data_IF_494849033571
#
_entry.id   IF_494849033571
#
_cell.length_a   1.000
_cell.length_b   1.000
_cell.length_c   1.000
_cell.angle_alpha   90.00
_cell.angle_beta   90.00
_cell.angle_gamma   90.00
#
_symmetry.space_group_name_H-M   'P 1'
#
loop_
_entity.id
_entity.type
_entity.pdbx_description
1 polymer ?
#
# COMPACT_ATOMS: atom_id res chain seq x y z
N UNK A 1 -13.50 2.09 -16.63
CA UNK A 1 -14.15 2.22 -15.64
C UNK A 1 -13.90 3.16 -15.12
N UNK A 2 -15.66 3.46 -14.50
CA UNK A 2 -15.49 4.51 -13.95
C UNK A 2 -15.25 5.11 -12.74
N UNK A 3 -14.49 6.23 -12.20
CA UNK A 3 -15.08 6.80 -11.07
C UNK A 3 -16.40 7.14 -10.74
N UNK A 4 -16.77 6.72 -9.41
CA UNK A 4 -18.21 6.62 -8.88
C UNK A 4 -18.09 8.31 -8.31
N UNK A 5 -19.14 8.35 -8.70
CA UNK A 5 -20.32 9.47 -8.35
C UNK A 5 -19.60 9.77 -6.58
N UNK A 6 -19.75 9.25 -6.07
CA UNK A 6 -19.43 9.18 -4.63
C UNK A 6 -18.03 9.72 -4.34
N UNK A 7 -16.58 9.73 -5.51
CA UNK A 7 -15.77 10.28 -4.83
C UNK A 7 -15.82 12.19 -5.00
N UNK A 8 -16.60 12.57 -5.47
CA UNK A 8 -16.98 14.47 -5.27
C UNK A 8 -17.43 14.38 -4.06
N UNK A 9 -18.52 13.63 -3.45
CA UNK A 9 -18.97 14.10 -2.38
C UNK A 9 -18.50 14.63 -1.11
N UNK A 10 -17.37 13.56 -1.24
CA UNK A 10 -16.62 13.33 0.15
C UNK A 10 -15.96 14.99 0.10
N UNK A 11 -15.96 15.73 -1.25
CA UNK A 11 -14.62 16.95 -1.11
C UNK A 11 -15.67 18.57 -0.56
N UNK A 12 -16.62 18.18 -0.35
CA UNK A 12 -17.76 19.18 0.11
C UNK A 12 -18.07 19.22 1.34
N UNK A 13 -17.39 18.09 2.18
CA UNK A 13 -18.16 18.03 3.91
C UNK A 13 -16.25 18.64 4.88
N UNK A 14 -15.29 18.89 4.06
CA UNK A 14 -14.54 19.34 4.95
C UNK A 14 -13.97 20.94 5.20
N UNK A 15 -15.29 21.20 5.64
CA UNK A 15 -15.19 22.73 6.20
C UNK A 15 -15.31 22.75 7.76
N UNK A 16 -14.46 22.83 8.91
CA UNK A 16 -15.25 23.13 10.00
C UNK A 16 -15.71 24.47 10.38
N UNK A 17 -16.57 24.68 11.14
CA UNK A 17 -16.70 26.65 11.53
C UNK A 17 -15.76 27.22 11.72
N UNK A 18 -14.76 26.93 12.00
CA UNK A 18 -13.64 27.76 12.15
C UNK A 18 -12.42 27.87 11.26
N UNK A 19 -12.44 27.48 10.13
CA UNK A 19 -11.51 28.15 9.52
C UNK A 19 -10.08 27.06 9.12
N UNK A 20 -9.67 26.05 10.55
CA UNK A 20 -8.46 25.12 10.87
C UNK A 20 -8.99 23.96 10.58
N UNK A 21 -7.90 23.80 9.33
CA UNK A 21 -8.01 22.05 9.24
C UNK A 21 -6.98 21.43 9.81
N UNK A 22 -6.94 20.45 10.67
CA UNK A 22 -6.85 19.45 12.17
C UNK A 22 -6.19 17.69 11.46
N UNK A 23 -6.83 17.57 10.27
CA UNK A 23 -6.65 16.21 10.08
C UNK A 23 -5.57 16.03 8.55
N UNK A 24 -4.70 16.10 8.41
CA UNK A 24 -3.52 15.65 7.45
C UNK A 24 -3.40 14.55 7.27
N UNK A 25 -2.97 13.86 7.96
CA UNK A 25 -2.92 12.21 8.29
C UNK A 25 -3.89 11.58 7.33
N UNK A 26 -5.10 11.60 7.59
CA UNK A 26 -5.85 10.73 6.98
C UNK A 26 -6.33 10.93 5.20
N UNK A 27 -6.01 11.85 4.47
CA UNK A 27 -5.13 12.10 3.40
C UNK A 27 -4.58 11.47 2.42
N UNK A 28 -3.63 11.03 3.00
CA UNK A 28 -2.59 10.20 2.65
C UNK A 28 -2.92 9.12 2.68
N UNK A 29 -3.90 8.78 3.60
CA UNK A 29 -4.34 6.89 3.13
C UNK A 29 -5.33 6.78 2.25
N UNK A 30 -5.96 7.47 1.66
CA UNK A 30 -7.29 7.08 1.22
C UNK A 30 -7.32 7.43 -0.20
N UNK A 31 -6.27 7.85 -0.88
CA UNK A 31 -6.01 8.60 -2.36
C UNK A 31 -4.87 8.01 -2.53
N UNK A 32 -5.12 6.41 -3.03
CA UNK A 32 -3.72 6.15 -3.87
C UNK A 32 -3.88 6.33 -5.28
N UNK A 33 -3.83 7.89 -5.98
CA UNK A 33 -4.06 7.69 -6.94
C UNK A 33 -3.03 9.06 -7.29
N UNK A 34 -1.86 9.15 -8.03
CA UNK A 34 -0.67 10.22 -8.33
C UNK A 34 -0.62 11.27 -7.68
N UNK A 35 0.54 11.80 -6.68
CA UNK A 35 0.57 13.10 -5.63
C UNK A 35 1.55 13.52 -6.53
N UNK A 36 0.90 14.87 -6.92
CA UNK A 36 2.53 15.41 -6.73
C UNK A 36 1.92 17.02 -6.35
N UNK A 37 3.06 18.06 -5.91
CA UNK A 37 3.30 19.17 -6.06
C UNK A 37 4.40 20.17 -5.84
N UNK A 38 4.67 20.81 -6.20
CA UNK A 38 5.53 22.43 -5.78
C UNK A 38 5.10 23.17 -4.76
N UNK A 39 5.83 22.81 -3.63
CA UNK A 39 6.07 23.55 -2.17
C UNK A 39 6.42 25.36 -2.26
N UNK A 40 5.26 26.06 -2.43
CA UNK A 40 5.45 27.62 -1.90
C UNK A 40 6.10 27.77 -0.82
N UNK A 41 7.35 28.33 -0.62
CA UNK A 41 7.44 29.15 0.27
C UNK A 41 6.58 30.46 0.80
N UNK A 42 6.11 30.69 1.60
CA UNK A 42 4.85 31.26 1.93
C UNK A 42 5.99 33.18 1.75
N UNK A 43 5.86 33.73 0.84
CA UNK A 43 6.14 35.15 0.65
C UNK A 43 5.93 35.47 -0.90
N UNK A 44 4.65 35.76 -1.06
CA UNK A 44 4.37 37.29 -1.52
C UNK A 44 3.24 36.98 -2.68
N UNK A 45 1.66 37.64 -1.48
CA UNK A 45 0.82 38.18 -3.17
C UNK A 45 2.02 38.96 -3.77
N UNK A 46 1.06 38.73 -5.09
CA UNK A 46 2.22 39.56 -6.93
C UNK A 46 2.90 38.82 -7.17
N UNK A 47 3.25 37.30 -8.03
CA UNK A 47 4.21 37.29 -8.72
C UNK A 47 3.25 36.24 -9.78
N UNK A 48 4.02 36.16 -10.74
CA UNK A 48 3.59 35.70 -12.08
C UNK A 48 3.05 34.08 -12.49
N UNK A 49 2.86 33.35 -11.14
CA UNK A 49 2.62 31.80 -11.08
C UNK A 49 1.04 31.31 -11.10
N UNK A 50 0.34 32.89 -10.64
CA UNK A 50 -1.60 32.85 -10.67
C UNK A 50 -1.99 32.35 -12.14
N UNK A 51 -0.63 32.30 -13.27
CA UNK A 51 -1.33 32.23 -14.62
C UNK A 51 -1.22 30.95 -15.06
N UNK A 52 -0.37 30.38 -14.43
CA UNK A 52 -0.08 28.48 -14.76
C UNK A 52 -1.33 27.78 -13.74
N UNK A 53 -1.69 28.03 -12.70
CA UNK A 53 -2.78 27.44 -12.58
C UNK A 53 -3.89 28.66 -12.46
N UNK A 54 -4.38 29.10 -13.55
CA UNK A 54 -5.55 29.69 -14.01
C UNK A 54 -6.19 28.75 -14.57
N UNK A 55 -7.66 28.75 -13.97
CA UNK A 55 -8.53 27.87 -14.70
C UNK A 55 -8.77 27.93 -16.70
N UNK A 56 -8.20 28.57 -16.89
CA UNK A 56 -8.28 28.79 -18.39
C UNK A 56 -7.03 27.22 -19.51
N UNK A 57 -6.29 27.01 -18.46
CA UNK A 57 -5.60 25.68 -18.91
C UNK A 57 -6.07 24.40 -18.56
N UNK A 58 -6.34 24.12 -17.41
CA UNK A 58 -6.58 22.90 -16.78
C UNK A 58 -7.63 22.88 -16.22
N UNK A 59 -8.94 22.55 -16.85
CA UNK A 59 -10.25 22.79 -15.48
C UNK A 59 -10.71 22.14 -14.85
N UNK A 60 -10.06 21.22 -14.39
CA UNK A 60 -10.15 20.11 -13.51
C UNK A 60 -9.88 19.94 -12.46
N UNK A 61 -9.13 21.21 -12.21
CA UNK A 61 -7.97 21.12 -11.25
C UNK A 61 -8.25 21.51 -9.48
N UNK A 62 -8.70 21.05 -8.77
CA UNK A 62 -9.02 21.25 -7.40
C UNK A 62 -7.74 21.10 -6.08
N UNK A 63 -7.14 22.26 -5.92
CA UNK A 63 -6.05 22.57 -4.70
C UNK A 63 -6.77 22.34 -3.34
N UNK A 64 -6.69 21.61 -2.74
CA UNK A 64 -6.82 21.63 -1.24
C UNK A 64 -5.46 21.92 -0.19
N UNK A 65 -5.49 22.97 0.49
CA UNK A 65 -4.14 23.25 1.39
C UNK A 65 -4.72 22.42 2.63
N UNK A 66 -3.22 21.90 2.64
CA UNK A 66 -3.69 21.14 4.71
C UNK A 66 -2.21 21.55 5.17
N UNK A 67 -2.19 21.74 6.59
CA UNK A 67 -1.63 22.80 7.33
C UNK A 67 -0.97 21.94 8.14
N UNK A 68 0.11 21.07 8.16
CA UNK A 68 0.61 19.95 9.53
C UNK A 68 1.08 21.30 10.50
N UNK A 69 0.89 20.75 11.76
CA UNK A 69 1.76 21.82 12.59
C UNK A 69 3.41 21.24 13.52
N UNK A 70 3.91 21.18 11.96
CA UNK A 70 5.60 20.89 12.30
C UNK A 70 5.77 22.72 11.53
N UNK A 71 7.29 22.71 11.45
CA UNK A 71 8.00 23.82 10.73
C UNK A 71 7.78 23.80 9.23
N UNK A 72 7.65 22.72 8.37
CA UNK A 72 7.23 22.20 7.25
C UNK A 72 5.76 22.27 7.08
N UNK A 73 5.41 23.13 6.29
CA UNK A 73 3.95 23.31 5.78
C UNK A 73 4.05 22.50 4.54
N UNK A 74 3.20 21.12 4.13
CA UNK A 74 2.94 20.59 2.83
C UNK A 74 1.22 20.25 2.92
N UNK A 75 1.25 19.85 1.82
CA UNK A 75 -0.15 18.95 1.48
C UNK A 75 -0.28 18.14 0.45
N UNK A 76 -0.91 17.41 -0.19
CA UNK A 76 -1.33 16.36 -1.07
C UNK A 76 -2.13 16.80 -2.13
N UNK A 77 -2.17 16.56 -3.47
CA UNK A 77 -2.92 16.63 -4.45
C UNK A 77 -2.90 15.80 -5.31
N UNK A 78 -4.24 14.89 -5.83
CA UNK A 78 -4.56 13.88 -6.73
C UNK A 78 -4.64 14.24 -7.86
N UNK A 79 -3.65 13.36 -9.31
CA UNK A 79 -3.53 13.19 -10.35
C UNK A 79 -4.10 12.26 -10.88
N UNK A 80 -5.03 12.76 -11.98
CA UNK A 80 -5.67 10.98 -12.35
C UNK A 80 -4.63 11.20 -14.25
N UNK A 81 -3.96 11.00 -14.11
CA UNK A 81 -3.35 10.85 -15.49
C UNK A 81 -1.83 9.68 -15.63
N UNK A 82 -2.17 8.99 -16.81
CA UNK A 82 -1.51 7.74 -16.89
C UNK A 82 -0.54 8.58 -17.65
N UNK A 83 -0.04 9.82 -17.72
CA UNK A 83 1.27 10.28 -18.76
C UNK A 83 2.25 10.32 -17.21
N UNK A 84 3.14 9.59 -17.23
CA UNK A 84 4.16 9.75 -16.78
C UNK A 84 5.02 10.62 -17.50
N UNK A 85 5.44 10.99 -18.46
CA UNK A 85 6.58 11.97 -18.41
C UNK A 85 5.76 13.56 -18.54
N UNK A 86 4.69 13.25 -18.24
CA UNK A 86 3.85 14.78 -18.29
C UNK A 86 3.86 14.69 -16.43
N UNK A 87 3.87 13.77 -15.88
CA UNK A 87 4.76 13.86 -14.85
C UNK A 87 5.63 14.30 -13.86
N UNK A 88 6.48 13.80 -14.88
CA UNK A 88 8.17 13.82 -14.67
C UNK A 88 8.19 15.62 -15.00
N UNK A 89 7.46 15.63 -16.30
CA UNK A 89 8.33 17.22 -16.41
C UNK A 89 7.20 18.46 -14.93
N UNK A 90 6.13 18.29 -14.46
CA UNK A 90 6.07 18.70 -13.01
C UNK A 90 6.99 18.10 -12.05
N UNK A 91 7.50 17.11 -11.77
CA UNK A 91 8.69 16.28 -10.59
C UNK A 91 9.62 17.52 -10.89
N UNK A 92 9.88 17.94 -12.13
CA UNK A 92 11.38 19.35 -12.11
C UNK A 92 11.26 20.22 -11.08
N UNK A 93 9.84 20.60 -11.01
CA UNK A 93 9.55 22.02 -10.17
C UNK A 93 10.55 21.75 -8.89
N UNK A 94 11.23 22.57 -8.37
CA UNK A 94 12.28 23.11 -7.25
C UNK A 94 11.62 22.64 -5.93
N UNK A 95 10.38 22.76 -5.94
CA UNK A 95 9.73 22.41 -4.76
C UNK A 95 8.94 21.29 -4.73
N UNK A 96 9.33 20.18 -5.66
CA UNK A 96 8.44 18.80 -5.68
C UNK A 96 9.26 17.88 -4.59
N UNK A 97 8.64 17.94 -3.67
CA UNK A 97 9.61 16.48 -2.65
C UNK A 97 9.14 14.67 -3.16
N UNK A 98 8.59 14.62 -3.58
CA UNK A 98 8.16 13.08 -3.67
C UNK A 98 6.54 12.53 -4.09
N UNK A 99 6.64 11.55 -4.58
CA UNK A 99 5.15 10.43 -5.06
C UNK A 99 4.75 9.40 -4.50
N UNK A 100 3.48 9.58 -3.89
CA UNK A 100 2.87 8.11 -4.09
C UNK A 100 2.64 7.58 -5.47
N UNK A 101 3.19 6.29 -5.80
CA UNK A 101 2.74 6.08 -6.93
C UNK A 101 1.88 4.31 -6.96
N UNK A 102 1.16 4.25 -7.60
CA UNK A 102 -0.43 3.71 -7.56
C UNK A 102 -0.48 2.74 -8.96
N UNK A 103 -1.41 1.74 -8.55
CA UNK A 103 -1.88 1.15 -10.10
C UNK A 103 -2.06 2.02 -11.14
N UNK A 104 -2.15 1.97 -12.34
CA UNK A 104 -1.02 0.95 -12.65
C UNK A 104 -0.03 1.17 -12.93
N UNK A 105 0.74 2.20 -12.46
CA UNK A 105 2.12 2.87 -12.69
C UNK A 105 3.37 2.53 -12.12
N UNK A 106 3.00 1.60 -10.73
CA UNK A 106 4.22 1.32 -10.02
C UNK A 106 5.58 0.80 -10.77
N UNK A 107 5.18 -0.09 -11.68
CA UNK A 107 5.71 -0.96 -12.54
C UNK A 107 6.32 0.13 -13.50
N UNK A 108 5.25 0.89 -14.37
CA UNK A 108 5.91 1.79 -15.31
C UNK A 108 6.56 2.94 -15.07
N UNK A 109 6.74 3.62 -14.21
CA UNK A 109 7.46 4.48 -13.44
C UNK A 109 9.04 4.31 -13.56
N UNK A 110 9.39 2.84 -12.94
CA UNK A 110 10.49 2.19 -12.82
C UNK A 110 11.61 3.00 -13.57
N UNK A 111 11.36 2.90 -14.94
CA UNK A 111 12.35 3.18 -16.52
C UNK A 111 12.88 4.79 -16.37
N UNK A 112 11.86 5.54 -15.20
CA UNK A 112 12.53 6.91 -15.67
C UNK A 112 12.91 7.36 -14.12
N UNK A 113 13.62 6.14 -13.04
CA UNK A 113 14.32 6.86 -12.05
C UNK A 113 15.65 6.27 -12.04
N UNK A 114 16.12 7.30 -11.34
CA UNK A 114 18.03 7.35 -11.57
C UNK A 114 18.21 6.06 -10.35
N UNK A 115 17.34 5.87 -9.59
CA UNK A 115 17.30 4.79 -8.46
C UNK A 115 16.40 4.00 -7.80
N UNK A 116 17.00 2.81 -7.58
CA UNK A 116 15.85 2.20 -6.29
C UNK A 116 16.80 1.44 -5.22
N UNK A 117 15.81 1.81 -3.94
CA UNK A 117 15.90 0.99 -3.00
C UNK A 117 15.89 -1.02 -3.19
N UNK A 118 16.50 -1.69 -2.46
CA UNK A 118 16.38 -2.94 -3.00
C UNK A 118 15.48 -3.35 -2.89
N UNK A 119 14.71 -3.44 -2.02
CA UNK A 119 12.99 -3.80 -1.86
C UNK A 119 12.17 -3.39 -3.37
N UNK A 120 12.64 -2.16 -3.70
CA UNK A 120 11.85 -1.60 -4.58
C UNK A 120 12.13 -2.32 -5.96
N UNK A 121 13.59 -2.75 -6.14
CA UNK A 121 14.60 -3.64 -6.97
C UNK A 121 14.17 -4.85 -7.25
N UNK A 122 13.98 -5.57 -6.05
CA UNK A 122 13.59 -7.39 -5.82
C UNK A 122 12.12 -6.85 -6.38
N UNK A 123 11.41 -6.63 -5.62
CA UNK A 123 9.83 -6.52 -5.75
C UNK A 123 9.23 -6.07 -7.21
N UNK A 124 10.25 -5.08 -7.82
CA UNK A 124 9.61 -4.42 -9.57
C UNK A 124 8.87 -3.97 -9.61
N UNK A 125 8.34 -3.43 -8.82
CA UNK A 125 7.13 -2.49 -8.48
C UNK A 125 7.68 -0.73 -7.37
N UNK A 126 7.55 0.55 -7.74
CA UNK A 126 7.64 1.32 -6.69
C UNK A 126 6.66 1.62 -6.48
N UNK A 127 6.25 2.12 -5.31
CA UNK A 127 4.86 2.87 -5.25
C UNK A 127 5.09 4.02 -4.18
N UNK A 128 6.74 4.51 -4.03
CA UNK A 128 7.24 5.72 -3.45
C UNK A 128 8.33 6.24 -4.00
N UNK A 129 8.06 7.79 -4.93
CA UNK A 129 9.22 8.49 -5.54
C UNK A 129 9.61 9.18 -4.37
N UNK A 130 10.90 9.58 -4.34
CA UNK A 130 11.72 10.71 -3.54
C UNK A 130 12.73 11.22 -4.16
N UNK A 131 13.32 12.20 -3.76
CA UNK A 131 14.48 12.56 -4.43
C UNK A 131 15.98 12.32 -3.32
N UNK A 132 17.02 11.69 -4.00
CA UNK A 132 18.09 11.83 -3.75
C UNK A 132 19.24 12.84 -4.70
N UNK A 133 20.58 12.76 -3.94
CA UNK A 133 21.48 13.76 -4.66
C UNK A 133 22.19 13.17 -4.80
N UNK A 134 22.97 13.31 -5.92
CA UNK A 134 24.06 12.95 -6.53
C UNK A 134 24.72 13.28 -7.30
N UNK A 135 26.29 14.11 -6.67
CA UNK A 135 27.32 14.76 -7.43
C UNK A 135 26.72 16.22 -7.44
N UNK A 136 26.17 16.68 -6.33
CA UNK A 136 25.09 17.63 -6.36
C UNK A 136 24.35 17.88 -7.43
N UNK A 137 23.28 16.88 -8.17
CA UNK A 137 22.36 17.02 -9.26
C UNK A 137 21.50 16.39 -8.68
N UNK A 138 20.14 16.86 -8.17
CA UNK A 138 19.26 15.96 -8.03
C UNK A 138 19.27 15.05 -8.45
N UNK A 139 18.15 13.87 -8.09
CA UNK A 139 17.96 12.12 -9.15
C UNK A 139 16.73 12.16 -8.25
N UNK A 140 15.86 11.28 -9.22
CA UNK A 140 14.46 10.69 -9.06
C UNK A 140 14.80 9.11 -8.41
N UNK A 141 14.45 8.91 -6.94
CA UNK A 141 14.38 7.29 -6.51
C UNK A 141 13.37 7.09 -6.09
N UNK A 142 13.54 5.49 -6.25
CA UNK A 142 12.07 4.70 -6.14
C UNK A 142 11.87 3.42 -4.58
N UNK A 143 11.51 3.34 -4.42
CA UNK A 143 10.99 2.57 -3.01
C UNK A 143 9.52 2.00 -3.53
N UNK A 144 9.94 0.92 -2.92
CA UNK A 144 8.23 -0.06 -2.12
C UNK A 144 7.92 0.07 -0.76
N UNK A 145 7.16 0.63 -0.43
CA UNK A 145 6.88 0.98 0.99
C UNK A 145 5.86 -0.22 1.32
N UNK A 146 5.19 -0.88 0.57
CA UNK A 146 4.18 -1.82 0.32
C UNK A 146 4.72 -2.68 1.38
N UNK A 147 5.95 -3.44 1.26
CA UNK A 147 6.45 -4.43 1.75
C UNK A 147 6.82 -3.66 3.61
N UNK A 148 7.12 -2.37 3.56
CA UNK A 148 7.41 -2.25 4.81
C UNK A 148 5.86 -2.27 5.95
N UNK A 149 4.80 -1.75 4.95
CA UNK A 149 3.35 -1.44 5.59
C UNK A 149 3.09 -3.26 6.01
N UNK A 150 3.82 -4.47 5.13
CA UNK A 150 3.32 -5.87 5.19
C UNK A 150 4.04 -6.28 5.92
N UNK A 151 5.32 -6.11 6.51
CA UNK A 151 6.01 -6.73 7.93
C UNK A 151 5.45 -5.75 9.06
N UNK A 152 5.48 -4.21 9.57
CA UNK A 152 4.89 -4.20 10.52
C UNK A 152 3.68 -4.25 10.83
N UNK A 153 3.16 -4.50 9.69
CA UNK A 153 1.28 -4.96 9.81
C UNK A 153 1.63 -6.16 10.92
N UNK A 154 2.39 -7.29 10.70
CA UNK A 154 2.89 -8.42 11.56
C UNK A 154 3.36 -8.48 13.00
N UNK A 155 4.93 -7.30 12.87
CA UNK A 155 5.74 -7.22 14.01
C UNK A 155 4.72 -6.07 14.92
N UNK A 156 4.00 -5.00 14.60
CA UNK A 156 3.26 -4.42 15.66
C UNK A 156 2.11 -4.93 16.09
N UNK A 157 1.82 -6.35 15.60
CA UNK A 157 0.18 -6.77 15.86
C UNK A 157 0.61 -7.86 16.73
N UNK A 158 1.97 -8.71 17.02
CA UNK A 158 2.11 -9.67 17.59
C UNK A 158 3.34 -9.22 18.33
N UNK A 159 3.06 -10.18 19.72
CA UNK A 159 4.55 -9.94 20.92
C UNK A 159 5.58 -10.61 20.75
N UNK A 160 5.74 -11.50 19.68
CA UNK A 160 6.80 -11.85 19.46
C UNK A 160 6.95 -12.75 18.31
N UNK A 161 6.84 -11.49 17.02
CA UNK A 161 6.76 -11.71 15.84
C UNK A 161 7.87 -13.29 14.80
N UNK A 162 9.44 -13.40 15.49
CA UNK A 162 9.84 -14.35 15.18
C UNK A 162 9.82 -15.67 15.58
N UNK A 163 9.50 -15.66 16.52
CA UNK A 163 8.68 -16.54 17.06
C UNK A 163 7.51 -17.89 16.79
N UNK A 164 6.66 -16.44 16.25
CA UNK A 164 5.80 -16.82 15.37
C UNK A 164 5.96 -17.23 13.68
N UNK A 165 6.73 -16.66 13.06
CA UNK A 165 7.35 -16.58 11.68
C UNK A 165 8.08 -17.52 11.48
N UNK A 166 9.83 -16.85 12.09
CA UNK A 166 10.88 -17.48 11.20
C UNK A 166 10.74 -18.55 11.56
N UNK A 167 11.92 -19.23 10.08
CA UNK A 167 11.57 -20.92 9.78
C UNK A 167 10.49 -21.38 9.77
N UNK A 168 9.24 -20.68 10.01
CA UNK A 168 7.79 -21.42 9.58
C UNK A 168 7.39 -21.15 8.22
N UNK A 169 6.21 -21.80 7.55
CA UNK A 169 5.94 -21.63 6.61
C UNK A 169 4.94 -20.41 6.51
N UNK A 170 4.72 -20.10 5.58
CA UNK A 170 3.79 -18.86 5.27
C UNK A 170 2.78 -18.76 3.85
N UNK A 171 1.68 -18.48 3.66
CA UNK A 171 0.48 -18.34 2.74
C UNK A 171 0.53 -16.87 2.10
N UNK A 172 0.62 -16.93 0.64
CA UNK A 172 0.11 -15.88 -0.14
C UNK A 172 -1.15 -16.40 -0.70
N UNK A 173 -1.96 -15.59 -0.43
CA UNK A 173 -3.40 -15.38 -1.62
C UNK A 173 -3.21 -14.52 -2.46
N UNK A 174 -3.43 -14.78 -4.22
CA UNK A 174 -3.33 -13.80 -5.16
C UNK A 174 -2.66 -13.90 -5.69
N UNK A 175 -2.30 -13.42 -7.05
CA UNK A 175 -1.10 -13.19 -7.72
C UNK A 175 -0.75 -12.09 -8.77
N UNK A 176 -1.58 -10.89 -7.75
CA UNK A 176 -1.04 -9.36 -7.67
C UNK A 176 0.45 -8.55 -7.76
N UNK A 177 0.36 -7.58 -7.76
CA UNK A 177 1.52 -6.61 -7.24
C UNK A 177 1.41 -6.51 -5.57
N UNK A 178 0.40 -6.48 -4.75
CA UNK A 178 0.91 -6.70 -3.52
C UNK A 178 1.50 -7.95 -3.27
N UNK A 179 0.85 -9.21 -3.51
CA UNK A 179 1.46 -10.58 -3.30
C UNK A 179 3.26 -10.64 -3.46
N UNK A 180 3.75 -10.31 -4.62
CA UNK A 180 5.27 -9.54 -4.72
C UNK A 180 5.73 -9.16 -3.25
N UNK A 181 5.49 -7.93 -3.15
CA UNK A 181 5.44 -7.25 -2.07
C UNK A 181 5.72 -8.06 -0.77
N UNK A 182 4.35 -9.17 -0.59
CA UNK A 182 4.45 -9.94 0.22
C UNK A 182 5.67 -11.11 0.53
N UNK A 183 5.74 -11.48 -0.79
CA UNK A 183 6.86 -12.84 -1.09
C UNK A 183 7.52 -11.73 0.13
N UNK A 184 8.32 -10.82 -1.04
CA UNK A 184 9.67 -9.92 -0.40
C UNK A 184 9.03 -9.75 1.09
N UNK A 185 8.65 -8.98 1.51
CA UNK A 185 8.89 -8.99 3.21
C UNK A 185 9.00 -10.22 3.81
N UNK A 186 7.67 -11.56 3.42
CA UNK A 186 7.84 -13.21 4.25
C UNK A 186 9.35 -13.44 3.68
N UNK A 187 10.03 -13.61 2.90
CA UNK A 187 11.25 -13.99 2.81
C UNK A 187 12.71 -13.54 3.55
N UNK A 188 12.60 -12.22 2.50
CA UNK A 188 13.58 -11.52 3.02
C UNK A 188 13.99 -10.92 4.33
N UNK A 189 12.63 -10.20 4.97
CA UNK A 189 12.73 -9.84 6.11
C UNK A 189 12.08 -10.37 7.41
N UNK A 190 11.19 -11.10 6.95
CA UNK A 190 10.49 -11.79 8.17
C UNK A 190 11.09 -13.66 7.92
N UNK A 191 12.18 -13.84 7.43
CA UNK A 191 12.74 -15.13 7.56
C UNK A 191 12.18 -16.29 7.56
N UNK A 192 10.82 -16.44 6.78
CA UNK A 192 10.05 -17.42 7.01
C UNK A 192 10.92 -18.71 5.74
N UNK A 193 10.25 -20.06 6.59
CA UNK A 193 10.69 -21.34 5.76
C UNK A 193 10.47 -21.36 3.99
N UNK A 194 9.17 -21.64 3.96
CA UNK A 194 8.34 -21.70 2.65
C UNK A 194 7.41 -21.14 2.53
N UNK A 195 7.14 -20.64 1.00
CA UNK A 195 5.83 -19.71 0.87
C UNK A 195 5.04 -19.89 -0.11
N UNK A 196 3.59 -20.65 0.80
CA UNK A 196 2.28 -21.22 0.17
C UNK A 196 2.10 -20.02 -1.11
N UNK A 197 1.76 -20.77 -2.16
CA UNK A 197 1.10 -19.65 -3.02
C UNK A 197 0.01 -20.25 -3.44
N UNK A 198 -1.41 -19.28 -3.32
CA UNK A 198 -2.71 -19.80 -3.94
C UNK A 198 -3.45 -18.74 -4.88
N UNK A 199 -3.87 -19.07 -6.06
CA UNK A 199 -4.40 -18.28 -7.10
C UNK A 199 -5.19 -18.94 -7.86
N UNK A 200 -6.35 -18.20 -8.05
CA UNK A 200 -7.18 -18.97 -9.40
C UNK A 200 -6.58 -19.44 -10.33
N UNK A 201 -5.58 -18.05 -11.18
CA UNK A 201 -4.78 -17.98 -12.14
C UNK A 201 -3.20 -18.72 -11.90
N UNK A 202 -3.35 -20.14 -12.97
CA UNK A 202 -1.86 -20.79 -12.06
C UNK A 202 -0.57 -20.37 -13.64
N UNK A 203 -0.93 -19.46 -14.15
CA UNK A 203 -0.10 -18.67 -15.72
C UNK A 203 0.27 -17.53 -14.73
N UNK A 204 -0.38 -16.69 -13.78
CA UNK A 204 0.20 -15.68 -12.70
C UNK A 204 0.66 -15.99 -11.92
N UNK A 205 0.81 -17.01 -11.15
CA UNK A 205 1.56 -17.81 -9.85
C UNK A 205 3.04 -18.58 -10.64
N UNK A 206 3.10 -18.90 -11.28
CA UNK A 206 4.06 -19.36 -12.59
C UNK A 206 4.96 -18.14 -12.73
N UNK A 207 4.76 -17.20 -13.76
CA UNK A 207 5.17 -16.14 -14.14
C UNK A 207 6.07 -15.84 -12.65
N UNK A 208 4.92 -15.14 -11.68
CA UNK A 208 5.28 -14.57 -10.69
C UNK A 208 6.36 -15.33 -9.84
N UNK A 209 6.26 -16.68 -9.83
CA UNK A 209 7.55 -17.40 -8.63
C UNK A 209 8.91 -17.48 -10.20
N UNK A 210 8.96 -17.41 -11.16
CA UNK A 210 10.26 -17.11 -11.85
C UNK A 210 10.43 -15.82 -11.86
N UNK A 211 9.69 -14.60 -12.05
CA UNK A 211 10.17 -13.34 -11.34
C UNK A 211 10.44 -13.35 -10.32
N UNK A 212 10.57 -13.81 -9.16
CA UNK A 212 10.81 -14.10 -7.63
C UNK A 212 12.24 -14.71 -8.30
N UNK A 213 12.44 -15.73 -8.64
CA UNK A 213 13.75 -16.56 -9.19
C UNK A 213 14.55 -15.78 -9.36
N UNK A 214 14.46 -14.90 -10.38
CA UNK A 214 15.22 -14.29 -11.72
C UNK A 214 15.76 -13.03 -10.30
N UNK A 215 15.36 -12.44 -9.73
CA UNK A 215 15.14 -11.46 -8.43
C UNK A 215 16.01 -12.35 -7.36
N UNK A 216 16.21 -13.14 -6.95
CA UNK A 216 17.28 -14.09 -5.98
C UNK A 216 16.55 -14.24 -4.97
N UNK A 217 14.91 -14.10 -4.72
CA UNK A 217 14.55 -14.06 -3.60
C UNK A 217 12.43 -15.26 -3.55
N UNK A 218 13.05 -15.94 -4.95
CA UNK A 218 12.05 -17.17 -5.40
C UNK A 218 11.91 -18.16 -4.72
N UNK A 219 13.47 -18.95 -3.83
CA UNK A 219 13.17 -20.23 -3.23
C UNK A 219 12.61 -20.23 -1.99
N UNK A 220 12.32 -21.28 -2.45
CA UNK A 220 11.11 -22.14 -1.75
C UNK A 220 9.47 -21.68 -1.40
N UNK A 221 9.17 -20.91 -2.63
CA UNK A 221 7.76 -20.98 -3.07
C UNK A 221 7.46 -22.25 -3.55
N UNK A 222 6.19 -22.41 -3.21
CA UNK A 222 5.58 -23.74 -4.04
C UNK A 222 3.96 -23.28 -3.82
N UNK A 223 3.39 -23.45 -5.17
CA UNK A 223 2.24 -23.09 -5.32
C UNK A 223 1.01 -24.64 -5.29
N UNK A 224 0.09 -24.05 -4.07
CA UNK A 224 -1.06 -25.10 -3.83
C UNK A 224 -2.31 -24.94 -5.10
N UNK A 225 -2.57 -25.74 -5.71
CA UNK A 225 -3.79 -26.31 -6.57
C UNK A 225 -4.69 -26.98 -5.61
N UNK A 226 -4.78 -27.66 -4.91
CA UNK A 226 -5.47 -28.37 -4.72
C UNK A 226 -5.89 -28.72 -3.82
N UNK A 227 -7.07 -29.15 -2.69
CA UNK A 227 -7.27 -29.04 -1.18
C UNK A 227 -6.23 -30.61 -0.55
N UNK A 228 -5.91 -31.59 -1.21
CA UNK A 228 -5.66 -32.60 -0.88
C UNK A 228 -3.89 -32.27 -0.75
N UNK A 229 -3.48 -31.01 -1.42
CA UNK A 229 -1.61 -31.00 -1.43
C UNK A 229 -1.92 -29.44 -0.14
N UNK A 230 -2.84 -29.06 0.22
CA UNK A 230 -2.83 -28.33 1.38
C UNK A 230 -3.29 -29.27 2.83
N UNK A 231 -3.92 -30.31 2.55
CA UNK A 231 -3.88 -31.22 3.56
C UNK A 231 -2.63 -31.84 4.49
N UNK A 232 -1.59 -31.75 3.24
CA UNK A 232 -0.39 -32.75 3.80
C UNK A 232 0.80 -31.58 4.01
N UNK A 233 0.34 -30.29 3.83
CA UNK A 233 1.27 -29.63 4.17
C UNK A 233 1.26 -28.45 5.38
N UNK A 234 2.39 -28.28 6.22
CA UNK A 234 2.40 -27.93 7.48
C UNK A 234 1.84 -26.44 7.43
N UNK A 235 1.01 -26.17 8.63
CA UNK A 235 0.28 -24.95 8.48
C UNK A 235 1.04 -23.42 8.71
N UNK A 236 0.68 -22.70 8.52
CA UNK A 236 1.24 -21.72 8.22
C UNK A 236 1.39 -20.59 9.22
N UNK A 237 2.40 -19.55 9.35
CA UNK A 237 2.87 -19.10 10.71
C UNK A 237 1.57 -17.76 10.59
N UNK A 238 1.92 -17.25 9.12
CA UNK A 238 1.76 -15.99 8.30
C UNK A 238 0.83 -16.10 7.55
N UNK A 239 -0.36 -16.03 6.90
CA UNK A 239 -1.16 -15.40 6.23
C UNK A 239 -1.30 -13.91 5.33
N UNK A 240 -0.97 -13.72 4.37
CA UNK A 240 -1.05 -12.06 3.69
C UNK A 240 -2.03 -12.50 2.47
N UNK A 241 -3.30 -11.80 2.61
CA UNK A 241 -4.38 -12.22 1.28
C UNK A 241 -4.10 -11.08 0.99
N UNK A 242 -4.42 -10.62 -0.84
CA UNK A 242 -3.99 -9.97 -1.55
C UNK A 242 -5.04 -9.78 -2.77
N UNK A 243 -6.33 -10.80 -2.01
CA UNK A 243 -7.32 -10.51 -3.23
C UNK A 243 -8.43 -9.75 -2.74
N UNK A 244 -9.21 -9.02 -3.81
CA UNK A 244 -10.17 -8.68 -3.44
C UNK A 244 -11.48 -9.28 -2.59
N UNK A 245 -12.21 -8.55 -1.94
CA UNK A 245 -13.25 -9.45 -1.18
C UNK A 245 -14.44 -9.48 -1.75
N UNK A 246 -14.64 -10.45 -2.60
CA UNK A 246 -15.46 -10.93 -3.46
C UNK A 246 -16.16 -12.09 -3.45
N UNK A 247 -17.20 -12.47 -3.69
CA UNK A 247 -17.44 -13.93 -3.52
C UNK A 247 -17.00 -15.01 -4.98
N UNK A 248 -16.23 -15.72 -4.51
CA UNK A 248 -16.09 -16.90 -5.49
C UNK A 248 -16.70 -16.88 -6.89
N UNK A 249 -16.66 -16.99 -7.85
CA UNK A 249 -17.78 -17.14 -9.26
C UNK A 249 -17.51 -18.45 -10.15
N UNK A 250 -16.31 -18.41 -10.33
CA UNK A 250 -15.61 -19.64 -11.23
C UNK A 250 -14.95 -20.33 -10.16
N UNK A 251 -14.99 -21.47 -11.20
CA UNK A 251 -14.67 -22.99 -10.39
C UNK A 251 -13.36 -22.63 -9.98
N UNK A 252 -12.10 -22.20 -10.58
CA UNK A 252 -11.12 -21.72 -10.28
C UNK A 252 -10.99 -20.87 -8.92
N UNK A 253 -11.52 -19.96 -9.04
CA UNK A 253 -11.92 -19.16 -7.73
C UNK A 253 -12.65 -19.90 -6.53
N UNK A 254 -13.55 -20.76 -6.80
CA UNK A 254 -14.04 -21.66 -5.51
C UNK A 254 -12.84 -22.38 -4.94
N UNK A 255 -12.03 -22.98 -6.25
CA UNK A 255 -10.84 -23.87 -5.70
C UNK A 255 -9.93 -23.40 -5.01
N UNK A 256 -9.61 -22.34 -5.40
CA UNK A 256 -8.39 -21.52 -4.45
C UNK A 256 -9.04 -20.52 -3.30
N UNK A 257 -10.62 -20.58 -3.04
CA UNK A 257 -10.97 -20.10 -1.54
C UNK A 257 -11.18 -21.31 -0.58
N UNK A 258 -11.25 -22.70 -1.07
CA UNK A 258 -11.58 -23.96 -0.72
C UNK A 258 -9.92 -24.64 -0.37
N UNK A 259 -8.81 -24.21 -1.00
CA UNK A 259 -7.50 -24.39 -0.91
C UNK A 259 -7.24 -23.24 0.89
N UNK A 260 -7.40 -22.48 0.26
CA UNK A 260 -7.27 -21.20 1.58
C UNK A 260 -7.92 -21.80 2.85
N UNK A 261 -8.93 -21.97 3.04
CA UNK A 261 -9.83 -22.84 4.24
C UNK A 261 -8.99 -23.55 4.88
N UNK A 262 -9.02 -24.66 4.11
CA UNK A 262 -8.12 -25.77 4.37
C UNK A 262 -6.57 -25.23 4.97
N UNK A 263 -6.02 -24.39 4.88
CA UNK A 263 -5.15 -23.49 5.53
C UNK A 263 -5.67 -23.25 6.96
N UNK A 264 -6.62 -22.28 6.43
CA UNK A 264 -7.24 -21.33 7.92
C UNK A 264 -7.58 -22.41 9.15
N UNK A 265 -7.88 -23.99 8.40
CA UNK A 265 -8.47 -24.89 9.45
C UNK A 265 -7.55 -25.52 10.47
N UNK A 266 -6.16 -25.61 10.02
CA UNK A 266 -4.60 -25.89 10.68
C UNK A 266 -4.82 -25.69 12.03
N UNK A 267 -4.50 -26.86 12.85
CA UNK A 267 -4.54 -26.34 13.99
C UNK A 267 -3.87 -25.28 14.69
N UNK A 268 -2.11 -25.11 13.99
CA UNK A 268 -1.44 -24.09 14.54
C UNK A 268 -1.72 -22.93 14.04
N UNK A 269 -2.21 -21.90 14.58
CA UNK A 269 -3.07 -20.65 14.46
C UNK A 269 -1.15 -19.52 14.10
N UNK A 270 -1.50 -18.29 13.62
CA UNK A 270 -0.53 -17.51 13.76
C UNK A 270 -1.50 -15.89 13.24
N UNK A 271 -0.52 -15.12 12.52
CA UNK A 271 -1.75 -14.21 12.14
C UNK A 271 -1.99 -14.08 10.45
N UNK A 272 -3.24 -13.15 9.94
CA UNK A 272 -3.70 -13.21 9.09
C UNK A 272 -3.85 -11.61 8.48
N UNK A 273 -3.10 -11.08 8.26
CA UNK A 273 -2.75 -9.70 7.29
C UNK A 273 -4.07 -10.11 5.75
N UNK A 274 -5.27 -9.39 6.09
CA UNK A 274 -5.97 -8.78 4.70
C UNK A 274 -5.70 -7.71 4.12
N UNK A 275 -5.02 -7.61 2.60
CA UNK A 275 -4.63 -6.32 2.28
C UNK A 275 -5.72 -5.72 1.51
N UNK A 276 -7.18 -6.01 1.70
CA UNK A 276 -8.37 -5.34 1.30
C UNK A 276 -9.16 -4.89 2.35
N UNK A 277 -8.85 -3.56 1.62
CA UNK A 277 -9.98 -2.44 2.89
C UNK A 277 -10.54 -1.83 2.21
N UNK A 278 -11.27 -2.22 0.78
CA UNK A 278 -12.39 -1.77 0.32
C UNK A 278 -13.23 -2.70 -0.36
N UNK A 279 -14.28 -2.69 -0.18
CA UNK A 279 -15.33 -1.96 0.55
C UNK A 279 -15.25 -1.44 2.10
N UNK A 280 -14.73 -2.15 2.46
CA UNK A 280 -14.72 -2.46 3.86
C UNK A 280 -13.41 -2.92 4.51
N UNK A 281 -12.44 -2.70 5.66
CA UNK A 281 -11.59 -3.21 6.06
C UNK A 281 -12.09 -4.48 6.83
N UNK A 282 -13.29 -4.87 7.32
CA UNK A 282 -14.08 -6.28 7.61
C UNK A 282 -14.14 -7.70 6.86
N UNK A 283 -13.75 -7.94 5.85
CA UNK A 283 -13.81 -8.80 4.55
C UNK A 283 -13.92 -10.18 5.29
N UNK A 284 -14.94 -11.22 4.32
CA UNK A 284 -15.66 -12.25 4.96
C UNK A 284 -14.31 -13.09 5.30
N UNK A 285 -12.76 -13.51 4.45
CA UNK A 285 -11.97 -14.53 4.67
C UNK A 285 -11.33 -13.39 5.82
N UNK A 286 -11.21 -12.49 6.36
CA UNK A 286 -10.77 -12.13 7.62
C UNK A 286 -12.34 -12.74 9.38
N UNK A 287 -13.09 -12.60 8.73
CA UNK A 287 -13.68 -13.14 9.47
C UNK A 287 -13.76 -14.70 9.77
N UNK A 288 -14.06 -16.05 8.46
CA UNK A 288 -13.54 -16.79 8.69
C UNK A 288 -12.50 -17.42 9.54
N UNK A 289 -11.26 -16.58 9.52
CA UNK A 289 -10.09 -16.43 9.48
C UNK A 289 -10.22 -16.28 11.34
N UNK A 290 -10.61 -15.35 11.75
CA UNK A 290 -11.57 -15.08 12.97
C UNK A 290 -12.08 -16.41 13.54
N UNK A 291 -13.29 -16.81 12.83
CA UNK A 291 -13.94 -17.76 13.80
C UNK A 291 -12.95 -18.96 13.58
N UNK A 292 -11.76 -19.01 12.72
CA UNK A 292 -11.00 -19.98 13.10
C UNK A 292 -10.20 -20.01 13.89
N UNK A 293 -9.46 -19.01 14.70
CA UNK A 293 -8.70 -18.31 15.63
C UNK A 293 -7.64 -17.98 15.38
N UNK A 294 -7.85 -17.05 14.38
CA UNK A 294 -6.37 -16.45 13.87
C UNK A 294 -6.80 -15.17 14.20
N UNK A 295 -4.99 -14.31 14.51
CA UNK A 295 -5.19 -13.18 14.89
C UNK A 295 -5.27 -12.10 13.10
N UNK A 296 -6.66 -11.69 13.53
CA UNK A 296 -6.92 -10.69 11.69
C UNK A 296 -5.75 -9.69 11.81
N UNK A 297 -5.37 -9.07 11.03
CA UNK A 297 -4.68 -8.28 11.14
C UNK A 297 -5.37 -7.30 9.79
N UNK A 298 -6.26 -6.03 9.92
CA UNK A 298 -6.49 -5.23 8.65
C UNK A 298 -6.07 -4.57 7.88
N UNK A 299 -6.10 -4.35 6.78
CA UNK A 299 -5.45 -4.04 5.87
C UNK A 299 -5.22 -2.51 5.80
N UNK A 300 -5.76 -1.84 6.94
CA UNK A 300 -5.16 -0.78 7.47
C UNK A 300 -4.12 -0.33 7.85
N UNK A 301 -3.54 -1.57 8.35
CA UNK A 301 -2.29 -1.22 9.51
C UNK A 301 -1.21 -1.52 7.86
N UNK A 302 -1.66 -2.07 6.99
CA UNK A 302 -0.36 -2.26 5.92
C UNK A 302 -0.28 -0.61 5.56
N UNK A 303 -1.41 -0.23 4.93
CA UNK A 303 -1.78 1.31 4.40
C UNK A 303 -1.64 2.59 5.39
N UNK A 304 -1.35 2.12 6.72
CA UNK A 304 -0.60 3.23 8.10
C UNK A 304 1.03 2.84 7.63
N UNK A 305 1.54 2.03 7.83
CA UNK A 305 2.51 1.72 7.99
C UNK A 305 3.35 1.75 6.26
N UNK A 306 3.16 1.72 5.22
CA UNK A 306 3.87 2.13 3.95
C UNK A 306 3.33 3.57 4.06
N UNK A 307 2.43 4.24 4.12
CA UNK A 307 2.04 6.05 4.10
C UNK A 307 3.40 6.65 4.93
N UNK A 308 3.82 5.86 6.44
CA UNK A 308 4.20 6.48 7.14
C UNK A 308 5.54 6.51 6.99
N UNK A 309 5.90 4.84 5.84
CA UNK A 309 7.25 5.28 5.39
C UNK A 309 7.74 6.26 4.21
N UNK A 310 6.94 5.81 4.10
CA UNK A 310 6.56 7.23 2.69
C UNK A 310 7.27 8.25 3.18
N UNK A 311 6.33 8.86 4.35
CA UNK A 311 6.59 10.39 5.21
C UNK A 311 8.34 10.50 5.48
N UNK A 312 9.17 9.35 5.96
CA UNK A 312 10.36 9.51 6.21
C UNK A 312 11.01 9.42 5.22
N UNK A 313 10.35 8.90 3.50
CA UNK A 313 11.49 9.25 2.61
C UNK A 313 11.66 10.65 2.50
N UNK A 314 10.24 11.85 2.56
CA UNK A 314 10.00 12.72 2.49
C UNK A 314 10.66 13.53 3.17
N UNK A 315 10.49 13.00 4.16
CA UNK A 315 10.52 14.73 5.29
C UNK A 315 12.12 14.00 5.98
N UNK A 316 12.48 12.82 6.02
CA UNK A 316 13.79 12.61 6.75
C UNK A 316 13.39 11.76 7.95
N UNK A 317 12.11 11.91 9.02
CA UNK A 317 12.25 12.12 9.95
C UNK A 317 12.25 9.96 10.50
N UNK A 318 12.20 9.85 11.78
CA UNK A 318 12.19 8.87 12.19
C UNK A 318 10.80 8.07 12.50
N UNK A 319 10.58 7.30 12.57
CA UNK A 319 8.94 6.49 12.93
C UNK A 319 8.77 7.12 14.17
N UNK A 320 9.56 7.09 15.46
CA UNK A 320 9.49 7.73 16.60
C UNK A 320 9.05 9.23 16.99
N UNK A 321 9.38 9.78 15.91
CA UNK A 321 8.83 11.02 15.57
C UNK A 321 7.12 11.59 14.75
N UNK A 322 7.37 10.28 14.03
CA UNK A 322 5.75 9.94 12.90
C UNK A 322 4.59 9.78 14.34
N UNK A 323 3.37 10.44 14.52
CA UNK A 323 2.20 10.54 15.54
C UNK A 323 1.78 9.18 14.99
N UNK A 324 2.22 8.14 14.87
CA UNK A 324 1.34 6.90 14.66
C UNK A 324 0.04 7.06 15.42
N UNK A 325 -0.02 6.61 16.64
CA UNK A 325 -0.94 6.43 17.27
C UNK A 325 -2.42 7.85 16.72
N UNK A 326 -2.07 8.82 16.42
CA UNK A 326 -3.20 9.59 15.63
C UNK A 326 -3.41 9.22 14.18
N UNK A 327 -2.49 9.07 13.60
CA UNK A 327 -2.61 8.30 12.05
C UNK A 327 -3.82 7.20 12.23
N UNK A 328 -3.22 5.98 13.28
CA UNK A 328 -4.38 5.23 13.16
C UNK A 328 -5.51 5.34 13.86
N UNK A 329 -5.81 6.36 15.02
CA UNK A 329 -7.25 6.78 15.47
C UNK A 329 -7.70 7.56 14.02
N UNK A 330 -7.26 8.39 13.78
CA UNK A 330 -8.14 9.04 12.32
C UNK A 330 -8.21 8.11 11.45
N UNK A 331 -7.67 7.17 10.85
CA UNK A 331 -8.16 6.12 10.15
C UNK A 331 -9.45 4.94 10.26
N UNK A 332 -9.37 4.96 12.36
CA UNK A 332 -10.58 3.78 12.43
C UNK A 332 -11.48 4.75 12.66
N UNK A 333 -11.22 6.46 13.21
CA UNK A 333 -12.48 7.08 12.90
C UNK A 333 -13.24 7.43 11.29
N UNK A 334 -12.12 7.43 10.41
CA UNK A 334 -12.87 7.47 8.82
C UNK A 334 -13.11 5.53 8.14
N UNK A 335 -13.11 5.15 8.94
CA UNK A 335 -13.34 3.59 8.38
C UNK A 335 -15.15 3.73 9.28
N UNK A 336 -15.49 3.50 10.60
CA UNK A 336 -16.45 4.12 11.11
C UNK A 336 -17.18 5.01 10.59
N UNK A 337 -17.33 5.71 10.19
CA UNK A 337 -17.85 7.22 9.58
C UNK A 337 -18.53 6.19 8.21
N UNK A 338 -17.80 5.53 7.33
CA UNK A 338 -18.36 4.66 5.66
C UNK A 338 -18.75 3.61 5.95
N UNK A 339 -19.03 2.91 7.53
CA UNK A 339 -19.60 1.76 7.66
C UNK A 339 -21.11 2.28 7.91
N UNK A 340 -20.96 3.29 9.00
CA UNK A 340 -22.31 3.60 9.10
C UNK A 340 -23.21 4.54 7.65
N UNK A 341 -22.45 5.12 6.80
CA UNK A 341 -23.12 5.87 5.70
C UNK A 341 -23.18 4.83 4.47
N UNK A 342 -22.93 3.64 5.15
CA UNK A 342 -23.50 2.66 4.37
C UNK A 342 -25.34 1.76 5.24
N UNK A 343 -25.34 2.49 5.87
CA UNK A 343 -26.62 1.67 6.64
C UNK A 343 -28.06 2.55 6.20
#
# INVERSE_FOLDING_TARGET
MTCSILEREVLSSFKDQSGHANSCYLYHLWYSIYTVFPWLRSKCLSTPLGTLCSAAKYPNWSAMDISLGGSLKWGQVRLDSADIPGFLNLAQHADFYGASVTMPNKVAIIPYLDELTEECRDVGACNTLFLGEENGRRIFCGANTDVVGIRESFYQNIADPDAVFHNKPALVVGGGGAARSAIYALRKWMKVKTIYLVNRDDAEVNAMMADCADRGYGEGLFHVKTVPQALELEGPGAIVACVPDFEPETEEEIRARRVTETFLDKEQKGAILEMCYNPTPFTKLGAMAEDQGWRVILGTEALIYQGLEQDKYWTGRTLEELPVDKVSVAIAEKVAQRAEAKL
#
